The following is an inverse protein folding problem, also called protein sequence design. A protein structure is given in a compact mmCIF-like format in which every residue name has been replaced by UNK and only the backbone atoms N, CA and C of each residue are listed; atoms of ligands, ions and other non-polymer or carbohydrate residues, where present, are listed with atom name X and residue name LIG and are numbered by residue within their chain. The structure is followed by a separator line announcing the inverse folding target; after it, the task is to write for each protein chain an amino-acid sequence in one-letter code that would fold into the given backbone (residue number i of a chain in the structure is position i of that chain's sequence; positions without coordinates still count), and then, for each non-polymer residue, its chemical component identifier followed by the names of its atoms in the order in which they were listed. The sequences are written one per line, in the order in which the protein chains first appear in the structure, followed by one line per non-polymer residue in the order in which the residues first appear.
data_IF_355539129831
#
_entry.id   IF_355539129831
#
_cell.length_a   1.000
_cell.length_b   1.000
_cell.length_c   1.000
_cell.angle_alpha   90.00
_cell.angle_beta   90.00
_cell.angle_gamma   90.00
#
_symmetry.space_group_name_H-M   'P 1'
#
loop_
_entity.id
_entity.type
_entity.pdbx_description
1 polymer ?
#
# COMPACT_ATOMS: atom_id res chain seq x y z
N UNK A 1 43.20 38.87 8.60
CA UNK A 1 42.90 40.29 8.68
C UNK A 1 40.77 39.95 8.76
N UNK A 2 40.50 39.54 9.76
CA UNK A 2 38.46 39.93 9.08
C UNK A 2 38.09 40.82 10.47
N UNK A 3 37.81 41.64 9.79
CA UNK A 3 36.41 42.55 10.43
C UNK A 3 34.68 42.02 10.90
N UNK A 4 34.61 41.64 12.29
CA UNK A 4 33.37 41.37 12.49
C UNK A 4 32.37 42.33 12.65
N UNK A 5 31.06 41.98 12.37
CA UNK A 5 30.25 43.71 12.53
C UNK A 5 29.53 43.38 13.59
N UNK A 6 29.08 45.02 14.09
CA UNK A 6 28.61 45.30 14.71
C UNK A 6 27.15 45.41 15.40
N UNK A 7 26.26 44.82 16.38
CA UNK A 7 24.97 45.24 16.75
C UNK A 7 24.91 45.96 18.22
N UNK A 8 24.60 47.16 18.15
CA UNK A 8 24.26 47.15 19.40
C UNK A 8 22.94 47.48 20.75
N UNK A 9 22.46 47.26 21.60
CA UNK A 9 21.29 46.63 22.33
C UNK A 9 20.35 47.62 22.32
N UNK A 10 19.25 46.52 23.00
CA UNK A 10 17.52 47.18 23.55
C UNK A 10 17.94 47.53 25.02
N UNK A 11 17.87 48.65 25.44
CA UNK A 11 17.76 48.59 26.75
C UNK A 11 16.12 48.54 27.24
N UNK A 12 16.52 48.45 28.48
CA UNK A 12 15.36 48.05 29.30
C UNK A 12 14.51 49.07 30.12
N UNK A 13 13.06 48.79 30.19
CA UNK A 13 12.20 49.35 31.89
C UNK A 13 11.90 50.79 31.96
N UNK A 14 10.65 50.94 32.52
CA UNK A 14 9.79 51.79 33.40
C UNK A 14 8.29 51.46 33.52
N UNK A 15 7.70 50.81 34.61
CA UNK A 15 7.46 51.29 36.05
C UNK A 15 6.42 51.08 36.23
N UNK A 16 5.89 50.04 37.28
CA UNK A 16 5.00 50.54 38.17
C UNK A 16 4.91 51.74 39.03
N UNK A 17 3.57 52.44 39.14
CA UNK A 17 3.43 52.83 40.57
C UNK A 17 1.85 52.61 40.66
N UNK A 18 1.49 52.29 41.74
CA UNK A 18 0.41 51.50 42.79
C UNK A 18 -0.45 53.13 43.85
N UNK A 19 -1.69 53.45 43.26
CA UNK A 19 -2.45 54.23 44.44
C UNK A 19 -3.84 53.85 44.27
N UNK A 20 -3.98 53.29 45.99
CA UNK A 20 -5.50 52.95 46.20
C UNK A 20 -5.72 53.74 47.06
N UNK A 21 -7.16 54.11 47.27
CA UNK A 21 -7.76 54.67 48.63
C UNK A 21 -9.03 53.79 48.92
N UNK A 22 -9.62 53.54 49.99
CA UNK A 22 -10.36 52.43 50.78
C UNK A 22 -11.80 52.83 50.20
N UNK A 23 -12.78 52.42 50.23
CA UNK A 23 -13.59 52.40 49.81
C UNK A 23 -15.22 51.11 50.04
N UNK A 24 -15.04 51.31 51.27
CA UNK A 24 -16.66 49.76 51.22
C UNK A 24 -17.50 49.72 50.94
N UNK A 25 -18.48 49.28 50.03
CA UNK A 25 -19.17 48.91 50.06
C UNK A 25 -19.76 47.56 49.08
N UNK A 26 -19.95 46.42 50.27
CA UNK A 26 -20.09 45.12 49.66
C UNK A 26 -21.71 45.46 48.84
N UNK A 27 -21.32 44.86 47.52
CA UNK A 27 -22.34 44.26 46.57
C UNK A 27 -22.15 42.90 46.26
N UNK A 28 -23.34 42.17 46.61
CA UNK A 28 -22.36 40.40 46.84
C UNK A 28 -22.68 40.04 45.45
N UNK A 29 -21.53 39.64 44.70
CA UNK A 29 -21.14 39.21 43.34
C UNK A 29 -21.86 37.53 42.70
N UNK A 30 -22.49 38.87 42.22
CA UNK A 30 -23.54 37.38 41.37
C UNK A 30 -22.00 37.19 39.77
N UNK A 31 -21.72 36.35 39.35
CA UNK A 31 -20.73 35.84 38.55
C UNK A 31 -21.52 34.89 37.73
N UNK A 32 -21.76 36.06 36.33
CA UNK A 32 -22.92 34.91 35.31
C UNK A 32 -21.29 34.30 34.79
N UNK A 33 -21.70 33.02 34.09
CA UNK A 33 -20.96 32.05 33.93
C UNK A 33 -20.38 32.79 32.39
N UNK A 34 -19.26 33.08 32.70
CA UNK A 34 -18.62 32.98 30.94
C UNK A 34 -18.40 32.01 30.30
N UNK A 35 -19.00 31.98 29.29
CA UNK A 35 -19.41 30.29 28.34
C UNK A 35 -20.65 30.90 27.37
N UNK A 36 -21.10 32.06 27.03
CA UNK A 36 -21.95 32.34 25.53
C UNK A 36 -20.78 32.26 24.42
N UNK A 37 -20.51 31.82 23.83
CA UNK A 37 -19.79 31.81 22.53
C UNK A 37 -20.68 32.23 21.60
N UNK A 38 -19.82 33.34 21.20
CA UNK A 38 -20.52 34.72 20.16
C UNK A 38 -21.21 33.14 19.17
N UNK A 39 -22.60 33.26 18.61
CA UNK A 39 -23.51 32.94 17.74
C UNK A 39 -22.93 33.74 16.65
N UNK A 40 -23.06 33.37 15.44
CA UNK A 40 -22.47 33.80 14.49
C UNK A 40 -23.58 34.42 14.22
N UNK A 41 -23.21 36.10 13.31
CA UNK A 41 -24.26 37.04 13.50
C UNK A 41 -25.51 35.98 12.84
N UNK A 42 -27.16 36.42 13.49
CA UNK A 42 -28.12 35.94 12.50
C UNK A 42 -28.94 35.10 13.22
N UNK A 43 -28.38 34.20 13.86
CA UNK A 43 -29.20 32.63 14.44
C UNK A 43 -29.34 32.44 15.64
N UNK A 44 -31.14 32.72 15.72
CA UNK A 44 -31.67 32.62 16.93
C UNK A 44 -31.30 31.12 17.31
N UNK A 45 -31.03 31.37 18.98
CA UNK A 45 -31.40 29.65 18.70
C UNK A 45 -32.55 28.38 18.98
N UNK A 46 -32.75 27.75 18.05
CA UNK A 46 -33.65 27.32 18.09
C UNK A 46 -33.54 26.08 19.44
N UNK A 47 -34.85 26.15 20.42
CA UNK A 47 -35.63 25.72 21.81
C UNK A 47 -36.42 24.69 21.35
N UNK A 48 -36.69 23.45 22.23
CA UNK A 48 -37.68 23.07 21.94
C UNK A 48 -37.68 21.56 22.86
N UNK A 49 -38.20 20.29 22.39
CA UNK A 49 -38.15 19.16 22.19
C UNK A 49 -37.76 18.70 21.00
N UNK A 50 -37.42 17.18 21.24
CA UNK A 50 -36.80 16.41 19.98
C UNK A 50 -37.88 16.63 18.73
N UNK A 51 -38.79 16.25 18.85
CA UNK A 51 -40.20 16.42 18.16
C UNK A 51 -40.41 17.51 17.79
N UNK A 52 -40.29 18.57 18.64
CA UNK A 52 -40.35 20.05 17.89
C UNK A 52 -38.90 20.31 16.96
N UNK A 53 -37.78 20.50 17.30
CA UNK A 53 -36.90 20.66 16.57
C UNK A 53 -37.04 19.89 15.89
N UNK A 54 -37.23 18.96 15.67
CA UNK A 54 -37.56 17.90 14.39
C UNK A 54 -38.55 18.49 13.35
N UNK A 55 -39.45 18.84 13.36
CA UNK A 55 -40.29 19.68 12.62
C UNK A 55 -39.80 20.65 12.11
N UNK A 56 -39.29 21.98 13.47
CA UNK A 56 -38.43 22.90 12.86
C UNK A 56 -37.83 22.84 11.68
N UNK A 57 -37.07 21.74 11.97
CA UNK A 57 -36.08 21.10 10.44
C UNK A 57 -36.58 20.77 9.43
N UNK A 58 -37.91 20.16 9.62
CA UNK A 58 -38.53 20.06 8.55
C UNK A 58 -39.25 21.19 7.86
N UNK A 59 -39.96 21.93 8.22
CA UNK A 59 -40.46 23.38 8.23
C UNK A 59 -39.87 24.45 7.15
N UNK A 60 -38.10 24.44 7.84
CA UNK A 60 -37.53 25.17 7.06
C UNK A 60 -36.39 24.49 6.21
N UNK A 61 -36.45 23.23 6.23
CA UNK A 61 -36.04 22.29 4.39
C UNK A 61 -37.07 23.15 3.69
N UNK A 62 -38.39 22.87 3.90
CA UNK A 62 -39.87 23.33 2.61
C UNK A 62 -39.69 24.62 2.55
N UNK A 63 -39.04 26.09 3.13
CA UNK A 63 -38.89 26.66 3.10
C UNK A 63 -37.86 27.04 2.43
N UNK A 64 -36.72 26.53 2.56
CA UNK A 64 -35.29 26.57 2.19
C UNK A 64 -34.26 27.51 3.10
N UNK A 65 -34.95 27.61 3.85
CA UNK A 65 -34.12 28.09 5.50
C UNK A 65 -32.77 26.95 5.65
N UNK A 66 -31.77 26.72 4.84
CA UNK A 66 -31.12 25.98 5.24
C UNK A 66 -30.28 26.06 6.60
N UNK A 67 -29.83 27.01 6.76
CA UNK A 67 -29.47 27.65 7.76
C UNK A 67 -30.37 27.23 9.44
N UNK A 68 -31.53 27.63 9.38
CA UNK A 68 -32.59 27.11 10.49
C UNK A 68 -32.82 25.43 10.07
N UNK A 69 -32.64 24.91 9.30
CA UNK A 69 -32.76 23.80 9.11
C UNK A 69 -31.45 22.85 9.67
N UNK A 70 -30.39 23.16 9.50
CA UNK A 70 -28.85 23.09 10.29
C UNK A 70 -29.14 23.25 11.71
N UNK A 71 -29.66 24.24 12.45
CA UNK A 71 -29.54 24.87 13.80
C UNK A 71 -30.94 23.67 14.41
N UNK A 72 -31.67 23.19 13.63
CA UNK A 72 -32.68 22.40 14.34
C UNK A 72 -31.99 20.87 14.60
N UNK A 73 -31.45 20.62 12.90
CA UNK A 73 -30.99 19.09 13.46
C UNK A 73 -29.94 18.68 14.32
N UNK A 74 -28.49 19.83 14.18
CA UNK A 74 -27.85 20.00 14.97
C UNK A 74 -28.07 19.94 16.87
N UNK A 75 -28.95 20.81 16.69
CA UNK A 75 -29.56 20.52 18.36
C UNK A 75 -30.17 19.38 18.56
N UNK A 76 -30.84 18.44 17.67
CA UNK A 76 -31.12 17.17 18.73
C UNK A 76 -30.26 16.37 18.61
N UNK A 77 -29.40 16.49 17.42
CA UNK A 77 -27.92 15.39 18.00
C UNK A 77 -27.24 15.95 19.08
N UNK A 78 -27.12 17.26 19.32
CA UNK A 78 -26.28 17.45 20.58
C UNK A 78 -26.89 17.13 21.47
N UNK A 79 -28.37 17.50 21.56
CA UNK A 79 -29.04 17.34 23.22
C UNK A 79 -29.92 16.01 23.43
N UNK A 80 -29.97 15.36 22.31
CA UNK A 80 -31.12 13.98 22.07
C UNK A 80 -30.43 13.01 21.86
N UNK A 81 -29.37 12.81 21.98
CA UNK A 81 -28.77 11.61 21.08
C UNK A 81 -29.51 10.25 21.03
N UNK A 82 -30.01 9.70 22.30
CA UNK A 82 -30.48 8.66 22.63
C UNK A 82 -31.94 8.52 22.09
N UNK A 83 -32.77 9.59 21.79
CA UNK A 83 -33.69 9.95 20.92
C UNK A 83 -34.27 9.25 19.72
N UNK A 84 -35.31 8.67 19.66
CA UNK A 84 -35.10 7.63 18.14
C UNK A 84 -35.56 8.74 16.89
N UNK A 85 -35.35 9.98 17.38
CA UNK A 85 -35.44 11.14 16.05
C UNK A 85 -33.96 11.33 15.75
N UNK A 86 -32.70 10.94 16.80
CA UNK A 86 -31.60 11.63 16.80
C UNK A 86 -31.33 10.61 15.34
N UNK A 87 -31.27 9.49 14.95
CA UNK A 87 -30.69 9.26 14.03
C UNK A 87 -31.03 9.73 12.51
N UNK A 88 -32.36 9.85 12.38
CA UNK A 88 -32.98 10.77 11.27
C UNK A 88 -32.67 12.31 11.46
N UNK A 89 -32.41 13.35 12.13
CA UNK A 89 -31.82 14.44 12.71
C UNK A 89 -30.13 14.28 11.97
N UNK A 90 -29.77 13.30 12.65
CA UNK A 90 -28.16 13.52 12.06
C UNK A 90 -27.90 12.95 10.24
N UNK A 91 -29.11 12.36 9.82
CA UNK A 91 -29.10 12.22 8.49
C UNK A 91 -29.60 13.27 7.37
N UNK A 92 -30.85 14.12 8.28
CA UNK A 92 -31.19 15.74 7.42
C UNK A 92 -30.25 16.13 7.87
N UNK A 93 -29.55 16.21 8.91
CA UNK A 93 -28.32 17.42 9.12
C UNK A 93 -27.32 17.26 7.61
N UNK A 94 -26.77 16.09 7.53
CA UNK A 94 -26.10 15.67 6.41
C UNK A 94 -26.43 16.28 5.33
N UNK A 95 -27.58 16.08 4.65
CA UNK A 95 -28.25 16.39 3.74
C UNK A 95 -28.30 17.92 3.72
N UNK A 96 -28.56 18.59 4.69
CA UNK A 96 -28.74 19.75 4.73
C UNK A 96 -27.24 20.48 4.36
N UNK A 97 -25.81 19.75 4.90
CA UNK A 97 -24.53 20.52 4.34
C UNK A 97 -24.77 19.98 3.12
N UNK A 98 -24.95 18.89 2.59
CA UNK A 98 -24.82 18.43 1.06
C UNK A 98 -25.27 19.70 0.23
N UNK A 99 -26.68 20.19 0.56
CA UNK A 99 -27.11 21.11 -0.04
C UNK A 99 -26.56 22.39 0.07
N UNK A 100 -25.76 22.70 0.98
CA UNK A 100 -25.04 24.12 1.24
C UNK A 100 -23.86 23.99 0.27
N UNK A 101 -23.21 22.77 -0.09
CA UNK A 101 -21.64 22.52 -0.83
C UNK A 101 -20.82 22.33 0.12
N UNK A 102 -20.96 21.96 1.78
CA UNK A 102 -19.90 21.53 2.34
C UNK A 102 -20.17 20.11 2.33
N UNK A 103 -19.66 19.52 1.71
CA UNK A 103 -19.18 17.97 1.60
C UNK A 103 -18.64 17.12 2.53
N UNK A 104 -17.32 17.99 3.12
CA UNK A 104 -16.63 17.85 4.47
C UNK A 104 -17.45 17.63 5.54
N UNK A 105 -18.42 18.49 6.10
CA UNK A 105 -19.14 18.66 7.29
C UNK A 105 -20.13 17.84 6.60
N UNK A 106 -21.33 16.96 5.80
CA UNK A 106 -21.92 16.26 4.73
C UNK A 106 -21.13 14.83 5.29
N UNK A 107 -19.67 14.43 4.81
CA UNK A 107 -19.37 13.16 5.26
C UNK A 107 -19.14 13.15 6.37
N UNK A 108 -18.85 13.95 7.40
CA UNK A 108 -18.99 13.70 9.07
C UNK A 108 -20.00 14.16 9.61
N UNK A 109 -20.78 14.52 8.86
CA UNK A 109 -22.43 14.05 9.52
C UNK A 109 -23.04 12.65 9.25
N UNK A 110 -22.88 12.49 8.00
CA UNK A 110 -23.12 11.14 7.61
C UNK A 110 -22.23 10.03 8.55
N UNK A 111 -20.89 9.95 8.54
CA UNK A 111 -20.08 9.43 9.52
C UNK A 111 -21.09 8.82 11.08
N UNK A 112 -21.49 10.15 11.80
CA UNK A 112 -22.20 10.14 12.65
C UNK A 112 -23.55 9.05 12.80
N UNK A 113 -24.44 8.93 11.75
CA UNK A 113 -25.37 7.96 11.07
C UNK A 113 -24.47 6.59 11.12
N UNK A 114 -23.53 6.10 10.38
CA UNK A 114 -23.39 5.15 10.46
C UNK A 114 -22.88 4.45 11.41
N UNK A 115 -21.90 5.33 12.53
CA UNK A 115 -21.35 5.05 13.80
C UNK A 115 -22.17 4.89 15.31
N UNK A 116 -22.90 6.07 14.95
CA UNK A 116 -23.75 6.21 16.11
C UNK A 116 -24.77 5.71 16.43
N UNK A 117 -25.56 5.48 14.93
CA UNK A 117 -26.95 5.03 14.88
C UNK A 117 -26.71 3.90 14.02
N UNK A 118 -26.64 3.27 13.69
CA UNK A 118 -26.74 1.87 12.89
C UNK A 118 -28.10 1.30 12.70
N UNK A 119 -28.66 1.09 13.67
CA UNK A 119 -29.70 0.94 13.35
C UNK A 119 -30.66 1.98 12.72
N UNK A 120 -30.52 3.19 12.10
CA UNK A 120 -31.46 3.94 11.62
C UNK A 120 -31.86 3.49 10.60
N UNK A 121 -32.80 3.91 10.18
CA UNK A 121 -33.64 3.75 8.45
C UNK A 121 -32.70 4.68 7.75
N UNK A 122 -31.94 5.15 7.54
CA UNK A 122 -30.85 5.98 6.93
C UNK A 122 -29.96 5.23 6.70
N UNK A 123 -29.29 4.60 7.78
CA UNK A 123 -27.81 3.69 7.78
C UNK A 123 -27.55 3.60 5.74
N UNK A 124 -28.19 2.50 5.23
CA UNK A 124 -27.81 2.31 3.76
C UNK A 124 -27.28 3.78 3.28
N UNK A 125 -28.42 5.24 3.27
CA UNK A 125 -28.85 5.92 2.49
C UNK A 125 -27.03 6.77 2.86
N UNK A 126 -26.94 6.62 4.29
CA UNK A 126 -25.52 7.41 5.09
C UNK A 126 -24.23 6.90 4.50
N UNK A 127 -24.23 5.25 4.02
CA UNK A 127 -22.86 4.83 3.29
C UNK A 127 -22.94 4.98 1.90
N UNK A 128 -24.09 5.29 1.16
CA UNK A 128 -24.36 5.72 -0.12
C UNK A 128 -24.00 7.36 -0.28
N UNK A 129 -24.25 7.88 0.16
CA UNK A 129 -23.96 9.43 0.25
C UNK A 129 -22.15 9.48 0.61
N UNK A 130 -21.78 8.98 1.52
CA UNK A 130 -20.12 9.14 1.99
C UNK A 130 -19.36 8.40 0.54
N UNK A 131 -19.95 7.34 0.59
CA UNK A 131 -19.64 6.35 -0.95
C UNK A 131 -19.48 7.78 -2.28
N UNK A 132 -20.39 8.26 -2.48
CA UNK A 132 -20.40 9.35 -3.43
C UNK A 132 -19.89 10.81 -3.10
N UNK A 133 -19.31 10.71 -2.00
CA UNK A 133 -18.57 12.15 -1.60
C UNK A 133 -17.13 11.49 -1.47
N UNK A 134 -16.84 10.42 -1.24
CA UNK A 134 -15.46 9.93 -1.44
C UNK A 134 -14.96 10.26 -2.51
N UNK A 135 -16.00 9.48 -3.95
CA UNK A 135 -15.48 9.20 -5.31
C UNK A 135 -15.45 11.21 -6.26
N UNK A 136 -15.76 11.91 -5.36
CA UNK A 136 -15.93 12.86 -5.54
C UNK A 136 -14.49 13.92 -5.03
N UNK A 137 -13.67 13.62 -3.97
CA UNK A 137 -12.61 14.00 -3.94
C UNK A 137 -11.61 13.02 -4.57
N UNK A 138 -11.94 11.63 -4.74
CA UNK A 138 -11.19 11.01 -5.62
C UNK A 138 -10.86 11.47 -7.10
N UNK A 139 -12.41 11.88 -7.71
CA UNK A 139 -11.82 12.59 -8.69
C UNK A 139 -11.40 13.49 -8.94
N UNK A 140 -10.80 14.49 -7.91
CA UNK A 140 -9.75 15.37 -8.11
C UNK A 140 -10.14 16.79 -7.86
N UNK A 141 -11.48 16.70 -6.95
CA UNK A 141 -12.25 18.18 -6.65
C UNK A 141 -11.18 19.41 -6.57
N UNK A 142 -10.79 19.79 -7.22
CA UNK A 142 -9.67 21.08 -6.84
C UNK A 142 -10.48 21.90 -5.23
N UNK A 143 -9.26 21.27 -4.10
CA UNK A 143 -9.77 21.81 -3.16
C UNK A 143 -8.61 23.05 -2.98
N UNK A 144 -9.20 24.41 -3.45
CA UNK A 144 -7.95 25.67 -3.16
C UNK A 144 -8.40 26.47 -1.54
N UNK A 145 -7.67 26.20 -0.83
CA UNK A 145 -7.29 26.91 0.72
C UNK A 145 -6.69 28.08 0.05
N UNK A 146 -7.05 29.43 0.50
CA UNK A 146 -6.28 30.57 -0.04
C UNK A 146 -5.32 30.77 -1.89
N UNK A 147 -6.26 29.92 -2.37
CA UNK A 147 -5.61 30.40 -3.80
C UNK A 147 -4.11 28.72 -4.10
N UNK A 148 -4.49 28.59 -3.05
CA UNK A 148 -3.32 27.11 -3.06
C UNK A 148 -3.81 25.68 -3.16
N UNK A 149 -3.68 24.95 -4.03
CA UNK A 149 -4.13 23.71 -4.37
C UNK A 149 -3.54 22.78 -3.14
N UNK A 150 -4.64 22.35 -2.50
CA UNK A 150 -4.29 21.68 -1.26
C UNK A 150 -4.14 20.29 -1.62
N UNK A 151 -2.92 19.14 -1.41
CA UNK A 151 -3.02 17.37 -1.56
C UNK A 151 -3.84 17.31 -0.71
N UNK A 152 -4.35 17.31 -0.18
CA UNK A 152 -5.76 16.73 1.51
C UNK A 152 -6.74 15.79 0.09
N UNK A 153 -7.02 15.91 -0.96
CA UNK A 153 -8.27 15.88 -1.14
C UNK A 153 -8.32 14.00 -1.41
N UNK A 154 -6.84 13.56 -1.70
CA UNK A 154 -6.96 12.24 -1.41
C UNK A 154 -7.02 11.64 -0.12
N UNK A 155 -6.43 11.92 0.87
CA UNK A 155 -6.26 11.73 2.38
C UNK A 155 -8.20 11.69 2.90
N UNK A 156 -8.90 12.57 2.29
CA UNK A 156 -10.03 12.77 2.66
C UNK A 156 -10.53 11.71 1.80
N UNK A 157 -10.49 11.23 0.97
CA UNK A 157 -10.95 10.40 0.22
C UNK A 157 -10.85 8.97 0.86
N UNK A 158 -9.74 9.30 1.04
CA UNK A 158 -9.16 7.15 1.75
C UNK A 158 -10.01 7.46 3.64
N UNK A 159 -10.10 8.79 4.02
CA UNK A 159 -10.68 8.87 5.63
C UNK A 159 -12.30 8.68 5.18
N UNK A 160 -12.93 9.20 4.21
CA UNK A 160 -14.44 8.45 3.99
C UNK A 160 -14.74 7.45 3.52
N UNK A 161 -13.88 6.76 2.58
CA UNK A 161 -14.10 5.21 2.30
C UNK A 161 -13.53 4.11 3.31
N UNK A 162 -12.55 4.33 3.96
CA UNK A 162 -12.18 3.83 5.39
C UNK A 162 -13.24 3.77 6.03
N UNK A 163 -14.03 5.09 6.55
CA UNK A 163 -15.61 4.82 7.35
C UNK A 163 -16.29 3.69 7.00
N UNK A 164 -16.48 4.11 5.16
CA UNK A 164 -17.63 2.91 4.93
C UNK A 164 -17.16 1.35 5.17
N UNK A 165 -15.60 0.90 5.11
CA UNK A 165 -14.89 -0.11 4.95
C UNK A 165 -15.38 -0.75 6.32
N UNK A 166 -15.38 -0.11 7.54
CA UNK A 166 -15.43 -0.28 9.09
C UNK A 166 -16.61 -0.57 9.14
N UNK A 167 -17.48 0.45 8.81
CA UNK A 167 -19.05 0.46 9.28
C UNK A 167 -20.08 -0.24 8.74
N UNK A 168 -20.07 -0.52 7.21
CA UNK A 168 -20.75 -1.40 6.73
C UNK A 168 -19.64 -2.91 5.76
N UNK A 169 -18.69 -3.92 7.12
CA UNK A 169 -17.83 -4.79 5.97
C UNK A 169 -18.41 -6.01 5.00
N UNK A 170 -19.24 -5.86 4.67
CA UNK A 170 -20.17 -6.77 4.16
C UNK A 170 -21.33 -5.64 2.75
N UNK A 171 -21.41 -4.61 2.89
CA UNK A 171 -22.31 -3.73 2.50
C UNK A 171 -21.83 -3.82 0.60
N UNK A 172 -22.67 -3.36 0.03
CA UNK A 172 -22.93 -3.30 -1.54
C UNK A 172 -22.01 -2.48 -1.91
N UNK A 173 -20.90 -1.13 -1.49
CA UNK A 173 -20.23 -0.30 -1.48
C UNK A 173 -18.76 -0.50 -1.29
N UNK A 174 -18.73 -1.61 -0.38
CA UNK A 174 -17.73 -2.04 0.60
C UNK A 174 -16.22 -2.36 -0.63
N UNK A 175 -16.65 -3.29 -1.01
CA UNK A 175 -15.27 -4.07 -2.38
C UNK A 175 -15.02 -2.51 -2.74
N UNK A 176 -15.91 -1.54 -3.58
CA UNK A 176 -15.52 -0.86 -4.74
C UNK A 176 -14.68 0.20 -3.55
N UNK A 177 -15.18 0.88 -2.35
CA UNK A 177 -14.80 1.64 -1.43
C UNK A 177 -13.03 1.12 -1.15
N UNK A 178 -12.65 -0.04 -0.85
CA UNK A 178 -11.65 -0.80 -0.34
C UNK A 178 -10.60 -0.27 -1.83
N UNK A 179 -11.14 -0.73 -2.92
CA UNK A 179 -10.71 -0.51 -4.15
C UNK A 179 -9.88 1.00 -4.26
N UNK A 180 -11.17 1.67 -3.80
CA UNK A 180 -10.63 3.28 -4.15
C UNK A 180 -9.68 3.98 -3.32
N UNK A 181 -9.86 3.21 -1.84
CA UNK A 181 -8.61 3.72 -1.01
C UNK A 181 -7.52 2.98 -2.03
N UNK A 182 -7.22 2.53 -2.55
CA UNK A 182 -6.06 1.57 -3.45
C UNK A 182 -5.63 3.00 -4.15
N UNK A 183 -6.76 3.75 -5.07
CA UNK A 183 -6.61 4.52 -6.15
C UNK A 183 -6.14 5.63 -5.50
N UNK A 184 -6.84 6.38 -4.28
CA UNK A 184 -6.51 6.94 -3.66
C UNK A 184 -4.87 7.49 -3.09
N UNK A 185 -4.49 6.26 -2.46
CA UNK A 185 -2.80 6.18 -2.41
C UNK A 185 -2.33 6.18 -3.84
N UNK A 186 -2.32 5.29 -4.53
CA UNK A 186 -1.71 5.55 -5.82
C UNK A 186 -1.72 7.03 -5.92
N UNK A 187 -2.84 7.62 -5.97
CA UNK A 187 -2.35 8.88 -6.85
C UNK A 187 -2.06 10.09 -5.61
N UNK A 188 -1.56 9.59 -4.39
CA UNK A 188 -0.56 9.92 -3.63
C UNK A 188 0.92 9.76 -3.74
N UNK A 189 0.85 8.64 -4.46
CA UNK A 189 2.41 7.95 -5.06
C UNK A 189 2.90 6.81 -3.92
N UNK A 190 1.86 6.87 -3.37
CA UNK A 190 2.66 5.66 -2.41
C UNK A 190 2.01 4.27 -2.17
N UNK A 191 3.05 3.46 -3.27
CA UNK A 191 2.63 2.34 -4.06
C UNK A 191 3.12 1.39 -3.04
N UNK A 192 3.28 1.79 -1.69
CA UNK A 192 3.27 0.18 -0.65
C UNK A 192 1.87 0.43 0.23
N UNK A 193 1.54 1.27 0.30
CA UNK A 193 -0.45 1.86 0.76
C UNK A 193 -1.26 1.34 -0.35
N UNK A 194 -0.94 1.72 -1.69
CA UNK A 194 -1.77 1.38 -2.84
C UNK A 194 -1.98 -0.07 -3.05
N UNK A 195 -0.63 -1.11 -2.82
CA UNK A 195 -0.76 -2.09 -2.75
C UNK A 195 -1.46 -3.23 -1.86
N UNK A 196 -1.06 -2.94 -0.69
CA UNK A 196 -2.14 -3.04 0.67
C UNK A 196 -3.56 -2.82 0.48
N UNK A 197 -3.76 -2.16 0.16
CA UNK A 197 -5.17 -1.50 -0.27
C UNK A 197 -5.75 -2.32 -1.19
N UNK A 198 -5.08 -2.31 -2.13
CA UNK A 198 -5.88 -3.42 -3.36
C UNK A 198 -5.44 -4.60 -2.99
N UNK A 199 -4.63 -5.29 -2.47
CA UNK A 199 -4.61 -6.83 -2.16
C UNK A 199 -5.30 -7.07 -1.16
N UNK A 200 -5.97 -5.92 0.04
CA UNK A 200 -7.11 -6.74 0.78
C UNK A 200 -8.48 -6.51 0.20
N UNK A 201 -9.12 -6.11 -1.43
CA UNK A 201 -9.92 -6.36 -2.24
C UNK A 201 -9.75 -7.77 -2.24
N UNK A 202 -8.76 -8.28 -3.04
CA UNK A 202 -8.32 -9.51 -3.32
C UNK A 202 -8.51 -10.66 -1.98
N UNK A 203 -7.95 -10.24 -0.91
CA UNK A 203 -8.29 -11.40 0.14
C UNK A 203 -9.74 -11.30 0.78
N UNK A 204 -10.41 -10.06 0.90
CA UNK A 204 -11.62 -10.24 1.52
C UNK A 204 -13.02 -10.24 0.48
N UNK A 205 -12.51 -9.89 -0.67
CA UNK A 205 -13.99 -9.77 -1.62
C UNK A 205 -13.39 -10.47 -2.57
N UNK A 206 -12.89 -11.88 -2.92
CA UNK A 206 -12.33 -12.69 -3.91
C UNK A 206 -13.43 -12.91 -4.96
N UNK A 207 -14.74 -12.97 -5.16
CA UNK A 207 -15.62 -13.03 -5.98
C UNK A 207 -16.30 -12.15 -6.06
N UNK A 208 -15.63 -10.82 -5.72
CA UNK A 208 -16.46 -9.33 -6.41
C UNK A 208 -15.65 -9.07 -7.42
N UNK A 209 -16.36 -8.71 -9.12
CA UNK A 209 -15.86 -8.64 -10.06
C UNK A 209 -14.57 -7.49 -9.99
N UNK A 210 -14.50 -6.37 -9.18
CA UNK A 210 -13.49 -5.70 -8.80
C UNK A 210 -12.22 -6.25 -8.50
N UNK A 211 -11.98 -7.72 -8.05
CA UNK A 211 -10.78 -8.15 -7.12
C UNK A 211 -10.26 -8.50 -8.77
N UNK A 212 -10.26 -9.05 -10.05
CA UNK A 212 -9.48 -9.02 -10.79
C UNK A 212 -9.20 -7.31 -11.24
N UNK A 213 -9.81 -6.30 -11.18
CA UNK A 213 -9.22 -4.99 -11.36
C UNK A 213 -8.20 -4.73 -10.23
N UNK A 214 -8.08 -5.19 -8.97
CA UNK A 214 -7.22 -5.00 -8.31
C UNK A 214 -6.09 -5.81 -7.87
N UNK A 215 -6.13 -6.99 -8.50
CA UNK A 215 -5.13 -7.74 -8.87
C UNK A 215 -4.42 -7.52 -9.52
N UNK A 216 -4.41 -6.69 -10.90
CA UNK A 216 -3.71 -6.18 -12.02
C UNK A 216 -3.48 -4.74 -11.55
N UNK A 217 -4.16 -3.99 -10.81
CA UNK A 217 -3.22 -2.75 -10.39
C UNK A 217 -2.35 -3.00 -9.69
N UNK A 218 -2.11 -4.16 -9.05
CA UNK A 218 -0.82 -4.61 -8.07
C UNK A 218 -0.06 -4.94 -9.03
N UNK A 219 0.09 -5.69 -9.54
CA UNK A 219 1.44 -5.65 -11.08
C UNK A 219 1.50 -4.85 -11.61
N UNK A 220 0.71 -4.18 -12.07
CA UNK A 220 0.63 -2.51 -13.05
C UNK A 220 1.65 -0.95 -11.85
N UNK A 221 1.27 -1.22 -10.82
CA UNK A 221 2.04 -0.01 -9.87
C UNK A 221 3.02 -0.54 -9.42
N UNK A 222 3.31 -2.24 -9.29
CA UNK A 222 4.97 -2.56 -9.31
C UNK A 222 5.76 -2.35 -10.45
N UNK A 223 5.10 -2.50 -11.53
CA UNK A 223 5.78 -2.22 -12.77
C UNK A 223 6.12 -0.63 -12.85
N UNK A 224 5.18 -0.09 -12.61
CA UNK A 224 5.50 1.68 -12.60
C UNK A 224 6.57 1.96 -11.64
N UNK A 225 6.63 1.24 -10.29
CA UNK A 225 8.21 1.48 -9.76
C UNK A 225 9.16 0.64 -10.13
N UNK A 226 9.46 -0.19 -11.01
CA UNK A 226 10.46 -1.05 -11.59
C UNK A 226 10.77 -0.21 -12.88
N UNK A 227 9.91 0.56 -12.73
CA UNK A 227 10.37 1.68 -14.22
C UNK A 227 10.96 3.05 -13.85
N UNK A 228 10.50 4.07 -12.34
CA UNK A 228 11.02 4.42 -11.97
C UNK A 228 12.36 4.36 -11.36
N UNK A 229 12.97 3.52 -10.56
CA UNK A 229 13.88 3.56 -10.00
C UNK A 229 14.98 2.66 -10.98
N UNK A 230 16.36 2.90 -10.75
CA UNK A 230 17.57 2.62 -11.32
C UNK A 230 17.19 1.62 -10.85
N UNK A 231 17.10 0.36 -11.93
CA UNK A 231 17.23 -1.11 -11.64
C UNK A 231 16.62 -1.62 -10.37
N UNK A 232 15.42 -1.39 -10.00
CA UNK A 232 14.58 -2.05 -8.77
C UNK A 232 14.14 -3.47 -8.72
N UNK A 233 15.67 -4.35 -8.83
CA UNK A 233 15.17 -5.57 -9.40
C UNK A 233 14.21 -6.43 -8.28
N UNK A 234 13.65 -5.59 -7.74
CA UNK A 234 12.38 -6.17 -6.66
C UNK A 234 11.29 -6.21 -6.90
N UNK A 235 11.05 -4.61 -7.31
CA UNK A 235 10.23 -4.04 -8.00
C UNK A 235 9.78 -4.93 -9.55
N UNK A 236 10.68 -5.43 -9.77
CA UNK A 236 10.80 -6.08 -11.52
C UNK A 236 10.00 -7.45 -11.05
N UNK A 237 10.49 -7.63 -10.15
CA UNK A 237 9.95 -9.25 -9.63
C UNK A 237 9.02 -9.31 -9.07
N UNK A 238 8.28 -8.46 -8.32
CA UNK A 238 7.18 -8.34 -7.88
C UNK A 238 6.07 -7.94 -8.67
N UNK A 239 6.22 -7.24 -9.79
CA UNK A 239 5.45 -7.29 -10.88
C UNK A 239 5.21 -8.62 -11.96
N UNK A 240 6.69 -9.04 -11.95
CA UNK A 240 5.93 -10.75 -12.35
C UNK A 240 5.18 -11.36 -11.63
N UNK A 241 5.27 -11.61 -10.47
CA UNK A 241 4.60 -12.43 -9.35
C UNK A 241 3.13 -12.09 -9.59
N UNK A 242 3.07 -11.10 -9.10
CA UNK A 242 1.76 -10.27 -9.62
C UNK A 242 0.91 -10.11 -10.82
N UNK A 243 1.32 -10.35 -12.26
CA UNK A 243 0.74 -10.33 -13.23
C UNK A 243 0.78 -11.97 -13.54
N UNK A 244 1.66 -12.80 -13.03
CA UNK A 244 1.40 -14.46 -13.03
C UNK A 244 0.11 -14.94 -12.27
N UNK A 245 0.51 -13.92 -10.83
CA UNK A 245 -0.87 -14.42 -10.35
C UNK A 245 -2.31 -13.60 -10.53
N UNK A 246 -2.27 -12.71 -11.49
CA UNK A 246 -3.41 -12.21 -12.28
C UNK A 246 -4.04 -13.17 -13.09
N UNK A 247 -2.92 -13.88 -14.51
CA UNK A 247 -3.56 -14.51 -14.99
C UNK A 247 -3.81 -16.23 -14.71
N UNK A 248 -3.29 -16.41 -13.37
CA UNK A 248 -3.59 -17.78 -13.04
C UNK A 248 -5.23 -17.81 -12.20
N UNK A 249 -5.46 -16.72 -11.64
CA UNK A 249 -6.93 -16.47 -10.83
C UNK A 249 -7.90 -15.88 -11.58
N UNK A 250 -7.34 -14.83 -12.82
CA UNK A 250 -8.34 -14.47 -13.38
C UNK A 250 -8.51 -14.26 -15.11
N UNK A 251 -8.55 -15.78 -15.03
CA UNK A 251 -8.14 -15.67 -16.67
C UNK A 251 -8.93 -15.61 -18.07
N UNK A 252 -10.24 -15.13 -17.34
CA UNK A 252 -11.45 -14.74 -18.59
C UNK A 252 -11.18 -13.01 -18.14
N UNK A 253 -10.55 -12.27 -17.68
CA UNK A 253 -10.56 -10.63 -17.28
C UNK A 253 -9.93 -9.98 -18.34
N UNK A 254 -10.85 -9.16 -19.05
CA UNK A 254 -10.62 -8.42 -20.25
C UNK A 254 -8.53 -7.90 -20.19
N UNK A 255 -8.30 -7.68 -19.14
CA UNK A 255 -6.76 -7.61 -18.86
C UNK A 255 -5.88 -8.65 -19.03
N UNK A 256 -6.25 -9.77 -19.49
CA UNK A 256 -4.93 -10.90 -19.67
C UNK A 256 -4.69 -10.63 -20.67
N UNK A 257 -4.68 -9.76 -22.18
CA UNK A 257 -4.05 -9.63 -22.49
C UNK A 257 -3.00 -8.61 -22.63
N UNK A 258 -3.38 -7.52 -21.74
CA UNK A 258 -2.82 -6.55 -21.53
C UNK A 258 -1.51 -6.87 -20.08
N UNK A 259 -1.86 -8.09 -19.28
CA UNK A 259 -0.89 -8.45 -18.37
C UNK A 259 0.16 -9.66 -19.14
N UNK A 260 -0.32 -10.26 -20.05
CA UNK A 260 0.57 -10.75 -20.70
C UNK A 260 1.68 -10.04 -21.75
N UNK A 261 0.91 -9.31 -22.15
CA UNK A 261 2.08 -8.01 -23.06
C UNK A 261 3.12 -7.41 -21.64
N UNK A 262 2.58 -6.52 -20.52
CA UNK A 262 3.30 -6.40 -19.45
C UNK A 262 4.65 -7.18 -19.39
N UNK A 263 3.94 -8.36 -18.87
CA UNK A 263 5.12 -9.62 -18.84
C UNK A 263 6.28 -9.59 -19.64
N UNK A 264 5.94 -9.70 -20.96
CA UNK A 264 6.50 -9.86 -22.07
C UNK A 264 7.52 -8.75 -22.32
N UNK A 265 7.26 -7.34 -21.92
CA UNK A 265 8.07 -6.37 -21.59
C UNK A 265 8.69 -6.37 -20.82
N UNK A 266 8.64 -6.87 -19.33
CA UNK A 266 9.38 -7.00 -18.09
C UNK A 266 10.53 -8.23 -18.49
N UNK A 267 9.94 -9.08 -19.04
CA UNK A 267 11.30 -10.06 -19.41
C UNK A 267 12.34 -9.37 -20.75
N UNK A 268 11.42 -9.09 -21.65
CA UNK A 268 12.53 -8.35 -22.42
C UNK A 268 13.52 -7.16 -21.83
N UNK A 269 13.05 -6.20 -21.14
CA UNK A 269 14.09 -5.52 -20.22
C UNK A 269 14.72 -6.24 -19.65
N UNK A 270 14.79 -6.85 -18.67
CA UNK A 270 15.76 -8.02 -18.43
C UNK A 270 16.56 -8.47 -19.19
N UNK A 271 16.16 -9.59 -19.89
CA UNK A 271 17.18 -10.17 -21.00
C UNK A 271 17.88 -9.10 -21.36
N UNK A 272 17.58 -7.89 -21.83
CA UNK A 272 18.48 -6.73 -22.55
C UNK A 272 19.21 -6.43 -21.44
N UNK A 273 19.12 -6.18 -19.90
CA UNK A 273 19.94 -5.72 -18.90
C UNK A 273 20.95 -7.18 -18.76
N UNK A 274 20.53 -8.24 -18.59
CA UNK A 274 21.67 -9.42 -18.20
C UNK A 274 22.34 -9.51 -19.63
N UNK A 275 22.16 -9.04 -20.91
CA UNK A 275 22.50 -9.09 -21.84
C UNK A 275 23.88 -8.24 -21.57
N UNK A 276 23.45 -6.92 -21.46
CA UNK A 276 24.07 -6.04 -21.45
C UNK A 276 25.72 -6.45 -20.33
N UNK A 277 24.83 -6.65 -19.05
CA UNK A 277 25.92 -6.99 -18.00
C UNK A 277 27.14 -7.86 -18.81
N UNK A 278 26.68 -8.81 -19.28
CA UNK A 278 27.08 -10.14 -20.29
C UNK A 278 28.48 -9.06 -20.90
N UNK A 279 28.13 -8.32 -21.84
CA UNK A 279 29.18 -7.54 -22.74
C UNK A 279 29.92 -6.89 -21.81
N UNK A 280 29.45 -6.53 -20.35
CA UNK A 280 30.54 -5.48 -19.57
C UNK A 280 31.67 -6.21 -19.14
N UNK A 281 30.97 -7.52 -18.54
CA UNK A 281 32.44 -8.64 -18.26
C UNK A 281 32.81 -9.20 -19.13
N UNK A 282 32.84 -9.30 -20.46
CA UNK A 282 33.15 -9.92 -21.74
C UNK A 282 34.44 -9.11 -22.26
N UNK A 283 33.74 -8.19 -21.92
CA UNK A 283 34.79 -7.05 -22.34
C UNK A 283 36.01 -6.81 -21.42
N UNK A 284 35.67 -6.95 -20.04
CA UNK A 284 36.98 -6.69 -19.31
C UNK A 284 37.78 -8.34 -19.38
N UNK A 285 37.51 -9.25 -19.89
CA UNK A 285 38.20 -10.70 -19.91
C UNK A 285 37.61 -11.25 -18.59
N UNK A 286 36.53 -10.98 -17.54
CA UNK A 286 36.08 -12.05 -16.67
C UNK A 286 35.09 -12.61 -17.08
N UNK A 287 35.34 -13.66 -18.46
CA UNK A 287 34.49 -14.23 -19.29
C UNK A 287 33.71 -15.27 -18.14
N UNK A 288 34.50 -15.94 -16.90
CA UNK A 288 33.81 -16.61 -15.85
C UNK A 288 31.99 -15.89 -15.68
N UNK A 289 32.43 -15.03 -15.69
CA UNK A 289 30.82 -13.74 -15.41
C UNK A 289 30.24 -13.68 -16.69
N UNK A 290 30.97 -13.51 -17.54
CA UNK A 290 30.24 -12.69 -18.79
C UNK A 290 28.74 -14.17 -19.11
N UNK A 291 29.88 -15.50 -19.05
CA UNK A 291 28.94 -16.42 -19.55
C UNK A 291 27.53 -16.87 -18.24
N UNK A 292 27.91 -16.59 -17.21
CA UNK A 292 27.05 -16.41 -16.49
C UNK A 292 25.61 -15.66 -16.83
N UNK A 293 26.19 -14.62 -17.13
CA UNK A 293 24.67 -13.36 -17.82
C UNK A 293 24.25 -14.11 -18.76
N UNK A 294 25.37 -14.12 -19.96
CA UNK A 294 24.67 -14.81 -21.20
C UNK A 294 24.26 -16.32 -21.23
N UNK A 295 24.33 -17.35 -20.05
CA UNK A 295 23.13 -18.03 -19.91
C UNK A 295 21.69 -17.73 -19.45
N UNK A 296 22.15 -16.74 -18.62
CA UNK A 296 20.63 -16.00 -17.92
C UNK A 296 19.87 -15.76 -19.11
N UNK A 297 20.45 -15.03 -20.34
CA UNK A 297 19.67 -14.66 -21.70
C UNK A 297 18.99 -15.70 -22.00
N UNK A 298 19.74 -16.52 -22.94
CA UNK A 298 19.71 -18.16 -23.80
C UNK A 298 18.28 -18.23 -22.47
N UNK A 299 18.52 -18.50 -21.41
CA UNK A 299 17.36 -19.50 -20.25
C UNK A 299 15.75 -18.60 -20.48
N UNK A 300 16.03 -17.50 -20.65
CA UNK A 300 15.29 -16.44 -20.04
C UNK A 300 13.69 -15.98 -21.63
N UNK A 301 15.15 -16.22 -22.48
CA UNK A 301 14.57 -16.23 -23.88
C UNK A 301 15.34 -16.70 -25.14
N UNK A 302 14.81 -18.12 -25.10
CA UNK A 302 15.24 -18.92 -25.90
C UNK A 302 14.90 -18.60 -27.32
N UNK A 303 15.93 -18.46 -28.50
CA UNK A 303 15.20 -18.46 -29.87
C UNK A 303 15.19 -15.97 -29.87
N UNK A 304 15.89 -15.90 -29.16
CA UNK A 304 15.80 -14.58 -29.38
C UNK A 304 16.95 -14.00 -30.19
N UNK A 305 16.99 -12.61 -31.04
CA UNK A 305 18.26 -12.13 -30.97
C UNK A 305 19.42 -12.27 -29.90
N UNK A 306 19.06 -11.81 -29.01
CA UNK A 306 19.77 -11.41 -28.06
C UNK A 306 20.19 -13.20 -27.52
N UNK A 307 18.97 -13.88 -27.50
CA UNK A 307 19.36 -15.27 -26.69
C UNK A 307 20.67 -15.84 -27.80
N UNK A 308 20.39 -15.73 -29.58
CA UNK A 308 21.43 -16.81 -30.24
C UNK A 308 22.57 -15.23 -30.22
N UNK A 309 22.55 -14.17 -29.94
CA UNK A 309 24.20 -13.93 -29.91
C UNK A 309 24.35 -14.41 -28.66
N UNK A 310 24.28 -14.32 -27.75
CA UNK A 310 24.92 -14.98 -26.13
C UNK A 310 25.22 -16.20 -26.66
N UNK A 311 24.62 -17.09 -27.14
CA UNK A 311 24.82 -18.86 -27.49
C UNK A 311 26.54 -18.68 -28.32
N UNK A 312 25.98 -17.83 -28.97
CA UNK A 312 27.13 -17.98 -30.37
C UNK A 312 28.42 -17.72 -29.49
N UNK A 313 28.51 -16.44 -28.40
CA UNK A 313 29.48 -15.46 -27.72
C UNK A 313 30.04 -16.77 -26.57
N UNK A 314 28.98 -17.50 -25.90
CA UNK A 314 29.40 -18.20 -25.03
C UNK A 314 30.25 -19.65 -25.45
N UNK A 315 29.71 -20.21 -26.83
CA UNK A 315 30.66 -20.88 -27.58
C UNK A 315 31.68 -20.74 -27.70
N UNK A 316 32.14 -19.43 -28.17
CA UNK A 316 33.46 -18.75 -28.93
C UNK A 316 34.12 -18.79 -27.43
N UNK A 317 34.40 -18.22 -26.28
CA UNK A 317 34.64 -18.00 -25.42
C UNK A 317 34.98 -18.98 -24.92
N UNK A 318 34.14 -21.00 -25.31
CA UNK A 318 34.24 -21.96 -24.79
C UNK A 318 35.58 -22.23 -25.27
N UNK A 319 35.34 -21.99 -26.66
CA UNK A 319 36.59 -22.64 -27.49
C UNK A 319 38.26 -21.77 -27.19
N UNK A 320 37.95 -20.60 -26.89
CA UNK A 320 38.82 -19.34 -26.52
C UNK A 320 39.76 -20.32 -24.94
N UNK A 321 38.71 -20.16 -24.06
CA UNK A 321 39.70 -20.30 -22.50
C UNK A 321 39.35 -21.61 -22.46
N UNK A 322 38.60 -22.84 -22.73
CA UNK A 322 38.07 -24.35 -22.43
C UNK A 322 37.10 -24.14 -21.70
N UNK A 323 36.60 -25.34 -21.03
CA UNK A 323 35.18 -25.52 -20.43
C UNK A 323 35.57 -24.99 -18.88
N UNK A 324 36.88 -25.70 -18.38
CA UNK A 324 37.42 -25.90 -17.16
C UNK A 324 37.46 -23.60 -16.62
N UNK A 325 37.68 -23.05 -17.38
CA UNK A 325 37.66 -21.77 -17.09
C UNK A 325 36.44 -20.91 -16.60
N UNK A 326 35.47 -21.59 -17.52
CA UNK A 326 34.07 -20.64 -17.68
C UNK A 326 32.89 -21.56 -16.33
N UNK A 327 33.15 -22.35 -15.86
CA UNK A 327 32.42 -23.30 -15.15
C UNK A 327 32.50 -22.26 -13.44
N UNK A 328 31.47 -22.41 -12.98
CA UNK A 328 31.37 -21.84 -11.69
C UNK A 328 32.43 -22.61 -10.45
N UNK A 329 33.00 -21.68 -9.29
CA UNK A 329 34.18 -22.38 -8.77
C UNK A 329 34.02 -23.41 -7.87
N UNK A 330 32.14 -23.80 -7.38
CA UNK A 330 31.67 -24.48 -6.89
C UNK A 330 31.75 -25.94 -8.01
N UNK A 331 31.49 -25.38 -8.74
CA UNK A 331 31.51 -26.77 -10.11
C UNK A 331 33.32 -27.27 -10.11
N UNK A 332 34.20 -26.49 -10.58
CA UNK A 332 35.64 -26.75 -10.72
C UNK A 332 36.57 -27.63 -9.38
N UNK A 333 35.42 -27.16 -8.28
CA UNK A 333 36.16 -27.80 -6.59
C UNK A 333 35.57 -29.54 -6.80
N UNK A 334 34.47 -29.55 -7.46
CA UNK A 334 33.56 -30.96 -7.22
C UNK A 334 34.40 -31.63 -8.18
N UNK A 335 34.59 -30.88 -9.35
CA UNK A 335 34.93 -31.73 -10.62
C UNK A 335 36.91 -32.07 -10.12
N UNK A 336 37.30 -31.65 -9.08
CA UNK A 336 38.88 -31.63 -8.98
C UNK A 336 39.33 -32.52 -8.23
N UNK A 337 37.83 -33.37 -7.44
CA UNK A 337 37.56 -33.96 -6.25
C UNK A 337 37.51 -35.56 -6.72
N UNK A 338 37.01 -35.91 -7.84
CA UNK A 338 36.35 -37.02 -8.90
C UNK A 338 37.37 -37.85 -8.19
N UNK A 339 37.73 -38.81 -7.80
CA UNK A 339 38.58 -40.00 -8.27
C UNK A 339 38.28 -40.67 -9.95
N UNK A 340 39.33 -40.84 -10.25
CA UNK A 340 40.13 -41.63 -11.56
C UNK A 340 38.82 -42.85 -11.55
N UNK A 341 38.18 -43.50 -12.88
CA UNK A 341 38.11 -44.95 -13.05
C UNK A 341 38.83 -45.83 -13.14
N UNK A 342 38.90 -46.64 -12.08
CA UNK A 342 40.12 -47.96 -12.20
C UNK A 342 39.03 -49.40 -12.69
N UNK A 343 39.54 -49.70 -13.52
CA UNK A 343 38.82 -51.10 -14.35
C UNK A 343 38.57 -52.12 -13.30
N UNK A 344 37.19 -53.23 -13.76
CA UNK A 344 36.59 -53.83 -13.16
C UNK A 344 37.16 -55.02 -12.28
N UNK A 345 36.66 -55.16 -11.54
CA UNK A 345 37.02 -56.40 -10.60
C UNK A 345 36.20 -57.66 -10.68
N UNK A 346 35.98 -58.26 -10.83
CA UNK A 346 35.43 -59.82 -10.90
C UNK A 346 35.46 -61.15 -9.14
N UNK A 347 34.21 -61.00 -8.79
CA UNK A 347 34.37 -61.52 -7.39
C UNK A 347 34.70 -63.45 -7.00
N UNK A 348 35.09 -63.65 -6.35
CA UNK A 348 34.80 -64.91 -5.80
C UNK A 348 33.95 -65.28 -4.44
N UNK A 349 33.34 -66.38 -3.85
CA UNK A 349 32.53 -66.50 -3.61
C UNK A 349 32.02 -66.59 -1.88
N UNK A 350 31.75 -67.03 -1.29
CA UNK A 350 30.37 -67.06 -0.10
C UNK A 350 31.03 -67.51 1.24
N UNK A 351 30.02 -67.25 1.55
CA UNK A 351 29.82 -67.95 3.47
C UNK A 351 30.47 -66.90 4.34
N UNK A 352 29.71 -66.88 6.05
CA UNK A 352 28.31 -67.21 6.39
C UNK A 352 28.30 -66.06 7.91
N UNK A 353 27.27 -66.61 8.23
CA UNK A 353 26.41 -66.50 9.85
C UNK A 353 27.13 -64.98 10.59
N UNK A 354 26.26 -64.29 10.91
CA UNK A 354 25.03 -63.98 12.04
C UNK A 354 25.71 -62.90 13.39
N UNK A 355 24.71 -62.19 13.80
CA UNK A 355 24.40 -61.87 14.45
C UNK A 355 25.37 -60.93 15.49
N UNK A 356 24.52 -59.28 16.06
CA UNK A 356 25.42 -58.71 17.28
C UNK A 356 25.20 -57.32 17.35
N UNK A 357 23.97 -56.54 17.90
CA UNK A 357 23.49 -55.45 18.15
C UNK A 357 23.34 -55.15 19.45
N UNK A 358 24.09 -54.32 20.48
CA UNK A 358 23.69 -52.95 20.60
C UNK A 358 24.74 -51.30 20.98
N UNK A 359 24.80 -50.54 20.26
CA UNK A 359 24.81 -49.70 21.27
C UNK A 359 26.36 -49.02 21.93
N UNK A 360 27.21 -47.73 21.26
CA UNK A 360 26.68 -46.42 22.22
C UNK A 360 28.14 -45.43 21.64
N UNK A 361 27.66 -44.40 21.18
CA UNK A 361 28.84 -43.07 21.12
C UNK A 361 28.45 -42.15 20.33
N UNK A 362 28.16 -40.79 20.55
CA UNK A 362 28.27 -39.65 19.82
C UNK A 362 29.15 -38.88 20.33
N UNK A 363 29.89 -37.81 19.87
CA UNK A 363 29.17 -37.08 19.19
C UNK A 363 30.27 -36.54 18.05
N UNK A 364 29.74 -35.71 16.41
CA UNK A 364 30.85 -35.28 15.69
C UNK A 364 29.94 -34.16 15.15
N UNK A 365 30.00 -32.89 15.53
CA UNK A 365 30.12 -31.60 14.56
C UNK A 365 30.08 -31.69 13.79
N UNK A 366 28.56 -31.64 12.48
CA UNK A 366 29.58 -30.84 11.46
C UNK A 366 28.93 -29.48 11.08
N UNK A 367 30.12 -29.14 11.31
CA UNK A 367 29.59 -27.74 10.83
C UNK A 367 29.03 -27.19 9.98
N UNK A 368 28.35 -26.41 9.32
CA UNK A 368 27.91 -25.76 8.41
C UNK A 368 28.90 -25.68 7.32
N UNK A 369 28.52 -26.20 6.27
CA UNK A 369 29.51 -25.83 4.74
C UNK A 369 29.43 -24.08 5.15
N UNK A 370 30.39 -23.39 4.73
CA UNK A 370 30.42 -21.79 4.73
C UNK A 370 29.96 -21.74 3.06
N UNK A 371 28.91 -20.67 3.10
CA UNK A 371 28.25 -20.52 1.77
C UNK A 371 29.27 -20.21 1.17
N UNK A 372 29.15 -20.18 -0.59
CA UNK A 372 30.29 -20.51 -1.64
C UNK A 372 30.71 -18.86 -1.85
N UNK A 373 31.65 -18.15 -1.30
CA UNK A 373 32.37 -16.87 -2.05
C UNK A 373 31.05 -16.18 -3.10
N UNK A 374 30.39 -15.21 -2.84
CA UNK A 374 29.99 -14.72 -3.64
C UNK A 374 30.66 -13.99 -3.55
N UNK A 375 31.39 -12.73 -4.74
CA UNK A 375 32.04 -11.80 -4.88
C UNK A 375 30.62 -10.48 -4.94
N UNK A 376 30.96 -10.25 -3.22
CA UNK A 376 30.01 -9.05 -2.44
C UNK A 376 29.68 -8.46 -3.84
N UNK A 377 30.28 -7.94 -4.34
CA UNK A 377 30.85 -6.04 -5.42
C UNK A 377 29.29 -6.97 -6.66
N UNK A 378 28.97 -7.93 -6.86
CA UNK A 378 28.15 -8.64 -7.79
C UNK A 378 26.61 -8.36 -7.45
N UNK A 379 25.68 -7.95 -8.13
CA UNK A 379 24.46 -8.06 -8.25
C UNK A 379 24.34 -9.42 -8.69
N UNK A 380 23.46 -10.10 -7.88
CA UNK A 380 23.22 -11.75 -8.32
C UNK A 380 22.08 -11.67 -9.51
N UNK A 381 22.86 -12.84 -10.30
CA UNK A 381 21.93 -12.83 -11.82
C UNK A 381 20.62 -13.05 -11.08
N UNK A 382 19.48 -12.65 -12.02
CA UNK A 382 18.09 -12.65 -11.29
C UNK A 382 17.79 -14.55 -11.27
N UNK A 383 18.73 -15.23 -11.92
CA UNK A 383 18.45 -16.68 -11.79
C UNK A 383 18.87 -17.16 -10.46
N UNK A 384 19.46 -15.98 -9.50
CA UNK A 384 20.08 -16.42 -8.02
C UNK A 384 19.64 -15.72 -7.02
N UNK A 385 18.20 -14.81 -7.37
CA UNK A 385 17.52 -14.09 -6.37
C UNK A 385 16.25 -15.40 -5.35
N UNK A 386 16.06 -15.18 -4.21
CA UNK A 386 15.67 -15.79 -3.57
C UNK A 386 13.86 -16.07 -4.20
N UNK A 387 13.34 -16.59 -4.56
CA UNK A 387 12.03 -16.66 -4.82
C UNK A 387 11.42 -16.84 -3.35
N UNK A 388 10.76 -15.70 -3.02
CA UNK A 388 9.87 -15.40 -2.12
C UNK A 388 8.39 -16.09 -2.40
N UNK A 389 8.39 -17.68 -2.18
CA UNK A 389 6.95 -17.98 -2.83
C UNK A 389 6.13 -18.31 -1.42
N UNK A 390 5.59 -17.19 -1.14
CA UNK A 390 4.37 -17.73 0.32
C UNK A 390 3.45 -18.16 -0.32
N UNK A 391 3.44 -19.09 -0.86
CA UNK A 391 2.14 -20.39 -1.47
C UNK A 391 1.42 -20.81 -0.07
N UNK A 392 0.87 -20.66 0.38
CA UNK A 392 0.20 -21.81 1.46
C UNK A 392 0.22 -23.25 1.08
N UNK A 393 0.31 -24.06 2.09
CA UNK A 393 0.45 -25.50 2.16
C UNK A 393 -0.57 -26.16 1.23
N UNK A 394 -0.89 -27.15 0.10
CA UNK A 394 -2.13 -27.35 0.00
C UNK A 394 -2.87 -28.58 1.13
N UNK A 395 -4.15 -27.87 1.49
CA UNK A 395 -4.57 -28.65 2.32
C UNK A 395 -4.91 -30.10 1.67
N UNK A 396 -5.06 -30.64 3.02
CA UNK A 396 -5.29 -32.72 2.38
C UNK A 396 -6.84 -32.58 2.23
N UNK A 397 -6.80 -32.97 0.87
CA UNK A 397 -8.45 -32.89 0.32
C UNK A 397 -8.94 -34.47 0.92
N UNK A 398 -10.48 -34.20 0.51
CA UNK A 398 -10.96 -35.57 1.89
C UNK A 398 -10.65 -37.06 2.16
#
# INVERSE_FOLDING_TARGET
MRLRRLYPPVILLLCCVIIAPLGRAESVIFKPAKGAKALGAGEEPVSGTAQQLFQIGQDAENSGDLGRAQSAYKAIVRKYRKDTLAGAAAYNYARVMERRGDDLKAAAAYKVVVEEYPRSRHFDDAIEAQFRIGETYLAGKKMKLLGIPVRTAMERATEIFATIVRTAPYGRYTARAQFDIGRATEKQGNTEAAVAAYQAVVEKFPDDPIAADAQYQIGYLWLTAARSGVRDAKAAANARTAFEDFLLRYPKSEKVAQARENLRKLEQKQTTDSFQIAKFYDKQKNYRAAVIYYNDVIRQQPGSIEGDRAKKRVDELRAKVGDGMLQPAALTAATARAPKPSMPFQPPPGEGSNSGTPMRGSPGSAAPLPPPEYDESLPPPASMAPGDTTAPEPSPTP
#
